data_IF_643264821732
#
_entry.id   IF_643264821732
#
_cell.length_a   1.000
_cell.length_b   1.000
_cell.length_c   1.000
_cell.angle_alpha   90.00
_cell.angle_beta   90.00
_cell.angle_gamma   90.00
#
_symmetry.space_group_name_H-M   'P 1'
#
loop_
_entity.id
_entity.type
_entity.pdbx_description
1 polymer ?
#
# COMPACT_ATOMS: atom_id res chain seq x y z
N UNK A 1 -45.42 -7.72 26.27
CA UNK A 1 -44.60 -8.71 25.85
C UNK A 1 -43.63 -8.94 24.16
N UNK A 2 -45.16 -8.65 23.74
CA UNK A 2 -45.15 -9.26 22.19
C UNK A 2 -44.32 -7.90 21.24
N UNK A 3 -45.33 -7.20 21.20
CA UNK A 3 -44.95 -6.25 20.23
C UNK A 3 -44.10 -5.35 20.17
N UNK A 4 -43.49 -4.86 21.45
CA UNK A 4 -42.32 -4.21 21.84
C UNK A 4 -41.03 -5.02 21.28
N UNK A 5 -40.69 -6.38 21.49
CA UNK A 5 -39.65 -7.16 21.53
C UNK A 5 -39.76 -7.78 19.75
N UNK A 6 -40.63 -7.49 19.42
CA UNK A 6 -40.64 -7.90 17.95
C UNK A 6 -40.18 -6.43 16.99
N UNK A 7 -40.39 -5.36 17.49
CA UNK A 7 -39.58 -4.36 17.00
C UNK A 7 -38.32 -3.74 17.37
N UNK A 8 -37.92 -4.22 18.27
CA UNK A 8 -36.30 -4.38 18.98
C UNK A 8 -35.73 -5.64 17.66
N UNK A 9 -36.46 -7.01 17.93
CA UNK A 9 -35.65 -7.13 16.74
C UNK A 9 -35.65 -6.80 15.46
N UNK A 10 -36.31 -6.18 14.93
CA UNK A 10 -36.34 -5.69 13.52
C UNK A 10 -35.96 -4.67 13.42
N UNK A 11 -35.95 -3.94 14.15
CA UNK A 11 -34.54 -2.19 14.13
C UNK A 11 -33.41 -2.94 14.32
N UNK A 12 -33.10 -4.01 15.09
CA UNK A 12 -31.73 -4.49 15.40
C UNK A 12 -31.14 -5.35 13.80
N UNK A 13 -32.01 -6.02 13.56
CA UNK A 13 -32.05 -6.85 12.24
C UNK A 13 -31.40 -5.50 10.77
N UNK A 14 -32.26 -4.77 10.71
CA UNK A 14 -32.62 -3.54 9.47
C UNK A 14 -30.82 -2.76 9.99
N UNK A 15 -30.65 -2.48 11.33
CA UNK A 15 -29.41 -1.89 11.07
C UNK A 15 -28.22 -2.70 11.15
N UNK A 16 -28.09 -3.94 11.30
CA UNK A 16 -27.22 -4.84 11.25
C UNK A 16 -26.86 -4.84 9.48
N UNK A 17 -27.94 -5.28 8.75
CA UNK A 17 -28.07 -5.09 7.56
C UNK A 17 -27.43 -3.90 6.77
N UNK A 18 -27.75 -2.90 7.44
CA UNK A 18 -27.34 -1.41 6.84
C UNK A 18 -25.78 -1.54 7.07
N UNK A 19 -25.43 -1.63 8.29
CA UNK A 19 -24.37 -1.48 8.79
C UNK A 19 -23.38 -2.58 7.90
N UNK A 20 -23.74 -3.50 7.48
CA UNK A 20 -23.03 -4.83 6.23
C UNK A 20 -22.32 -4.09 5.13
N UNK A 21 -23.63 -3.07 4.45
CA UNK A 21 -23.53 -2.73 3.68
C UNK A 21 -22.90 -0.93 3.57
N UNK A 22 -22.46 -0.84 4.74
CA UNK A 22 -21.57 0.47 4.84
C UNK A 22 -20.17 0.54 5.04
N UNK A 23 -20.01 -0.67 5.54
CA UNK A 23 -18.58 -1.42 6.01
C UNK A 23 -18.00 -2.44 4.49
N UNK A 24 -18.63 -2.38 3.98
CA UNK A 24 -18.10 -2.96 2.49
C UNK A 24 -18.10 -1.83 1.59
N UNK A 25 -17.50 -0.89 1.97
CA UNK A 25 -16.54 -0.13 1.14
C UNK A 25 -15.07 -0.49 0.51
N UNK A 26 -14.75 -1.40 -0.35
CA UNK A 26 -13.88 -2.05 -0.65
C UNK A 26 -12.83 -1.23 -1.24
N UNK A 27 -12.49 -0.34 -0.44
CA UNK A 27 -11.77 0.47 -0.70
C UNK A 27 -10.24 0.21 -0.41
N UNK A 28 -9.97 -1.38 0.25
CA UNK A 28 -8.64 -2.33 0.50
C UNK A 28 -8.09 -3.26 -0.45
N UNK A 29 -9.42 -2.86 -1.65
CA UNK A 29 -8.02 -3.62 -2.91
C UNK A 29 -7.74 -2.50 -3.65
N UNK A 30 -7.09 -1.80 -3.01
CA UNK A 30 -5.61 -0.78 -3.47
C UNK A 30 -4.50 -1.73 -3.14
N UNK A 31 -3.98 -2.09 -4.26
CA UNK A 31 -2.62 -3.11 -4.20
C UNK A 31 -1.46 -2.25 -3.47
N UNK A 32 -1.31 -2.42 -2.05
CA UNK A 32 -0.49 -2.20 -1.07
C UNK A 32 0.49 -1.80 -1.11
N UNK A 33 1.23 -1.90 -2.37
CA UNK A 33 2.45 -1.33 -3.03
C UNK A 33 2.95 -0.40 -2.74
N UNK A 34 3.91 -0.26 -1.62
CA UNK A 34 4.33 1.64 -2.03
C UNK A 34 5.19 1.93 -2.97
N UNK A 35 5.43 0.97 -3.45
CA UNK A 35 6.45 1.40 -4.68
C UNK A 35 5.84 1.72 -6.18
N UNK A 36 4.60 1.20 -5.75
CA UNK A 36 3.39 2.03 -7.01
C UNK A 36 3.03 3.34 -6.59
N UNK A 37 3.07 3.87 -5.56
CA UNK A 37 2.87 5.01 -5.38
C UNK A 37 3.51 6.45 -5.52
N UNK A 38 2.88 7.22 -5.90
CA UNK A 38 4.05 8.37 -5.84
C UNK A 38 4.26 9.01 -4.45
N UNK A 39 6.17 9.42 -4.98
CA UNK A 39 6.55 10.21 -3.38
C UNK A 39 5.35 10.96 -2.58
N UNK A 40 5.04 11.40 -3.50
CA UNK A 40 3.55 13.03 -2.58
C UNK A 40 2.67 12.39 -2.98
N UNK A 41 1.56 13.01 -1.93
CA UNK A 41 0.27 12.83 -2.48
C UNK A 41 0.00 14.31 -3.26
N UNK A 42 -0.97 13.49 -4.72
CA UNK A 42 -1.31 14.67 -5.54
C UNK A 42 -2.15 15.75 -5.06
N UNK A 43 -1.70 16.81 -5.86
CA UNK A 43 -2.95 18.04 -4.93
C UNK A 43 -2.80 18.30 -3.46
N UNK A 44 -2.06 17.77 -2.82
CA UNK A 44 -1.41 18.54 -1.58
C UNK A 44 -0.08 19.45 -1.74
N UNK A 45 0.08 20.23 -0.85
CA UNK A 45 0.97 21.72 -1.09
C UNK A 45 2.31 20.49 -0.19
N UNK A 46 3.47 20.80 -0.82
CA UNK A 46 4.41 20.61 -0.29
C UNK A 46 4.74 21.86 0.91
N UNK A 47 5.20 20.81 2.22
CA UNK A 47 5.95 21.91 3.03
C UNK A 47 7.71 23.06 2.95
N UNK A 48 8.15 23.03 3.52
CA UNK A 48 9.49 24.10 3.19
C UNK A 48 10.91 23.32 3.32
N UNK A 49 10.31 22.33 4.06
CA UNK A 49 11.70 21.51 4.50
C UNK A 49 12.27 20.71 3.79
N UNK A 50 13.87 20.62 3.50
CA UNK A 50 14.09 19.68 2.28
C UNK A 50 14.96 18.61 2.95
N UNK A 51 14.60 17.52 2.99
CA UNK A 51 14.75 16.27 3.92
C UNK A 51 15.39 15.48 2.80
N UNK A 52 16.46 15.30 2.61
CA UNK A 52 16.94 14.26 1.83
C UNK A 52 16.27 12.84 1.87
N UNK A 53 15.82 11.64 1.27
CA UNK A 53 15.12 10.97 0.95
C UNK A 53 15.90 10.22 -0.08
N UNK A 54 14.83 8.82 -0.33
CA UNK A 54 14.87 8.03 -1.36
C UNK A 54 13.37 7.95 -1.50
N UNK A 55 13.17 7.47 -2.85
CA UNK A 55 11.73 6.99 -3.38
C UNK A 55 12.28 6.22 -4.91
N UNK A 56 11.22 5.18 -4.66
CA UNK A 56 11.34 3.93 -6.02
C UNK A 56 10.46 4.77 -7.24
N UNK A 57 11.35 4.61 -8.30
CA UNK A 57 10.62 5.25 -9.40
C UNK A 57 10.53 3.99 -10.38
N UNK A 58 9.03 3.47 -10.79
CA UNK A 58 8.49 2.42 -11.21
C UNK A 58 8.35 2.15 -12.68
N UNK A 59 8.64 3.77 -13.29
CA UNK A 59 9.01 3.38 -14.45
C UNK A 59 10.49 3.06 -15.12
N UNK A 60 11.43 3.43 -14.15
CA UNK A 60 12.90 3.11 -14.44
C UNK A 60 13.38 2.03 -13.21
N UNK A 61 12.35 1.27 -13.08
CA UNK A 61 12.24 -0.24 -11.67
C UNK A 61 13.66 0.41 -10.66
N UNK A 62 13.68 1.13 -10.43
CA UNK A 62 15.26 1.87 -9.32
C UNK A 62 14.56 2.96 -8.03
N UNK A 63 15.34 2.72 -7.73
CA UNK A 63 15.47 3.56 -6.27
C UNK A 63 16.40 4.79 -6.65
N UNK A 64 15.67 5.91 -6.26
CA UNK A 64 16.44 7.31 -7.04
C UNK A 64 16.44 8.16 -5.49
N UNK A 65 17.45 9.25 -5.44
CA UNK A 65 17.09 10.52 -4.34
C UNK A 65 16.41 11.15 -4.48
N UNK A 66 15.40 11.64 -3.55
CA UNK A 66 14.43 12.45 -3.46
C UNK A 66 14.36 13.32 -2.28
N UNK A 67 13.77 14.55 -2.34
CA UNK A 67 13.86 15.60 -1.60
C UNK A 67 12.71 16.04 -1.07
N UNK A 68 11.97 15.45 -0.06
CA UNK A 68 10.94 15.20 0.99
C UNK A 68 10.01 16.62 1.08
N UNK A 69 9.44 17.64 1.70
CA UNK A 69 8.91 18.35 2.20
C UNK A 69 8.40 18.33 3.34
N UNK A 70 7.90 17.22 4.23
CA UNK A 70 7.84 16.89 5.31
C UNK A 70 6.84 16.53 5.57
N UNK A 71 5.32 17.02 4.82
CA UNK A 71 4.20 16.54 4.66
C UNK A 71 3.86 15.95 3.61
N UNK A 72 2.62 15.00 4.23
CA UNK A 72 1.80 14.37 2.93
C UNK A 72 2.74 13.80 1.91
N UNK A 73 3.84 13.36 2.15
CA UNK A 73 5.00 12.36 1.42
C UNK A 73 3.91 10.60 2.32
N UNK A 74 4.10 9.73 0.71
CA UNK A 74 3.61 8.56 1.13
C UNK A 74 4.76 7.46 1.35
N UNK A 75 4.09 6.50 1.22
CA UNK A 75 5.00 5.30 1.49
C UNK A 75 5.84 4.85 0.79
N UNK A 76 5.81 5.72 -0.56
CA UNK A 76 6.96 5.35 -1.34
C UNK A 76 7.81 6.40 -1.05
N UNK A 77 8.50 6.82 0.29
CA UNK A 77 9.87 7.67 1.08
C UNK A 77 10.36 6.99 2.01
N UNK A 78 11.88 6.69 1.63
CA UNK A 78 12.72 5.51 2.42
C UNK A 78 13.74 6.57 3.11
N UNK A 79 14.27 6.55 4.39
CA UNK A 79 15.69 7.24 4.73
C UNK A 79 16.72 6.43 4.23
N UNK A 80 16.49 5.41 3.62
CA UNK A 80 17.67 5.10 2.80
C UNK A 80 17.88 4.65 1.97
N UNK A 81 18.92 4.26 0.87
CA UNK A 81 18.43 4.00 -0.28
C UNK A 81 18.68 2.17 -0.49
N UNK A 82 19.04 1.61 0.84
CA UNK A 82 19.09 0.12 1.16
C UNK A 82 17.56 0.08 1.37
N UNK A 83 16.93 0.69 2.10
CA UNK A 83 15.51 0.58 2.50
C UNK A 83 14.82 0.20 1.34
N UNK A 84 14.77 1.66 0.69
CA UNK A 84 13.95 1.47 -0.42
C UNK A 84 14.65 0.38 -1.20
N UNK A 85 15.77 -0.49 -1.84
CA UNK A 85 16.14 -1.12 -2.27
C UNK A 85 15.35 -2.71 -1.89
N UNK A 86 16.03 -3.15 -0.51
CA UNK A 86 15.02 -3.79 0.36
C UNK A 86 13.31 -4.11 -0.35
N UNK A 87 12.61 -2.98 -0.20
CA UNK A 87 10.95 -3.02 -0.51
C UNK A 87 10.66 -3.19 -1.86
N UNK A 88 11.58 -2.54 -2.74
CA UNK A 88 10.72 -2.21 -3.86
C UNK A 88 11.57 -2.95 -5.05
N UNK A 89 13.00 -3.80 -4.73
CA UNK A 89 13.72 -4.35 -5.87
C UNK A 89 13.73 -5.87 -5.06
N UNK A 90 14.21 -6.25 -4.22
CA UNK A 90 14.39 -7.77 -3.43
C UNK A 90 12.94 -8.29 -3.12
N UNK A 91 12.09 -7.20 -2.58
CA UNK A 91 10.66 -8.17 -2.27
C UNK A 91 9.90 -8.17 -3.52
N UNK A 92 10.18 -7.43 -4.63
CA UNK A 92 9.34 -7.92 -5.68
C UNK A 92 10.12 -8.78 -6.32
N UNK A 93 11.35 -8.98 -6.46
CA UNK A 93 11.70 -10.67 -7.23
C UNK A 93 11.72 -11.45 -6.43
N UNK A 94 11.73 -11.14 -4.98
CA UNK A 94 11.17 -12.68 -4.36
C UNK A 94 9.76 -13.15 -4.48
N UNK A 95 8.85 -12.14 -4.91
CA UNK A 95 7.42 -12.16 -5.09
C UNK A 95 6.81 -12.70 -6.67
N UNK A 96 8.31 -12.39 -7.34
CA UNK A 96 7.78 -12.90 -8.69
C UNK A 96 8.59 -14.48 -8.76
N UNK A 97 9.56 -14.70 -7.77
CA UNK A 97 10.03 -16.07 -7.83
C UNK A 97 8.92 -17.15 -6.96
N UNK A 98 8.34 -16.40 -6.36
CA UNK A 98 7.19 -17.33 -5.50
C UNK A 98 6.20 -17.78 -6.69
N UNK A 99 5.64 -16.35 -7.20
CA UNK A 99 4.53 -16.72 -8.21
C UNK A 99 5.20 -17.50 -9.32
N UNK A 100 6.03 -17.35 -9.56
CA UNK A 100 6.91 -18.82 -10.26
C UNK A 100 7.01 -19.83 -9.46
N UNK A 101 7.02 -20.06 -8.01
CA UNK A 101 6.71 -21.55 -7.77
C UNK A 101 5.40 -22.15 -7.65
N UNK A 102 4.83 -21.45 -7.75
CA UNK A 102 3.50 -21.95 -8.75
C UNK A 102 3.64 -22.40 -10.07
N UNK A 103 4.79 -22.02 -10.72
CA UNK A 103 4.91 -22.21 -12.14
C UNK A 103 6.26 -22.94 -12.22
N UNK A 104 6.96 -24.01 -11.72
CA UNK A 104 8.39 -24.53 -11.93
C UNK A 104 8.86 -23.97 -12.89
N UNK A 105 10.39 -22.87 -12.61
CA UNK A 105 11.42 -23.37 -13.21
C UNK A 105 12.48 -22.00 -12.80
N UNK A 106 13.87 -23.02 -12.62
CA UNK A 106 15.04 -22.19 -11.99
C UNK A 106 15.39 -21.08 -12.66
N UNK A 107 16.35 -19.61 -11.74
CA UNK A 107 17.06 -18.78 -12.11
C UNK A 107 18.32 -18.78 -11.32
N UNK A 108 19.50 -19.22 -11.48
CA UNK A 108 20.74 -19.12 -11.10
C UNK A 108 21.03 -17.57 -11.13
N UNK A 109 21.66 -17.14 -8.90
CA UNK A 109 21.76 -15.75 -9.30
C UNK A 109 23.03 -15.44 -9.73
N UNK A 110 23.64 -14.76 -10.16
CA UNK A 110 25.01 -14.34 -10.21
C UNK A 110 25.52 -13.79 -9.15
N UNK A 111 26.19 -14.50 -8.25
CA UNK A 111 27.36 -13.74 -7.52
C UNK A 111 28.34 -13.30 -7.95
N UNK A 112 28.67 -11.75 -6.91
CA UNK A 112 30.27 -10.91 -7.00
C UNK A 112 30.62 -11.13 -5.73
#
# INVERSE_FOLDING_TARGET
MGLQNICILVIVIVVSIAVQNIVSNPSSLRNNNPCLLPPHQPGKPACFALLHRFTFNSTLSQCEPYYYGGFYGTENIYESMEQCYKTCVVANAAKTRVNNKNKIEKISFPSS
#
